data_IF_747883178337
#
_entry.id   IF_747883178337
#
_cell.length_a   1.000
_cell.length_b   1.000
_cell.length_c   1.000
_cell.angle_alpha   90.00
_cell.angle_beta   90.00
_cell.angle_gamma   90.00
#
_symmetry.space_group_name_H-M   'P 1'
#
loop_
_entity.id
_entity.type
_entity.pdbx_description
1 polymer ?
#
# COMPACT_ATOMS: atom_id res chain seq x y z
N UNK A 1 15.96 0.44 -5.79
CA UNK A 1 14.88 1.38 -5.27
C UNK A 1 15.79 2.52 -6.17
N UNK A 2 14.93 3.67 -6.73
CA UNK A 2 15.11 4.27 -7.29
C UNK A 2 15.49 5.65 -7.41
N UNK A 3 15.91 5.84 -6.28
CA UNK A 3 16.20 7.24 -4.91
C UNK A 3 17.42 7.89 -5.96
N UNK A 4 17.23 8.80 -5.88
CA UNK A 4 18.21 10.19 -6.80
C UNK A 4 18.88 9.92 -5.26
N UNK A 5 20.57 10.21 -5.24
CA UNK A 5 21.48 10.35 -4.35
C UNK A 5 20.67 11.30 -2.86
N UNK A 6 20.33 12.26 -3.44
CA UNK A 6 19.75 13.15 -2.12
C UNK A 6 18.76 12.61 -1.34
N UNK A 7 17.72 11.36 -2.45
CA UNK A 7 16.71 11.26 -1.35
C UNK A 7 16.71 9.77 -1.18
N UNK A 8 18.06 9.48 -1.33
CA UNK A 8 18.31 8.23 -1.14
C UNK A 8 19.07 8.40 0.87
N UNK A 9 20.02 9.91 0.56
CA UNK A 9 20.54 10.32 1.96
C UNK A 9 19.38 10.66 2.96
N UNK A 10 18.16 10.97 2.34
CA UNK A 10 17.10 11.76 3.21
C UNK A 10 16.20 10.04 3.67
N UNK A 11 16.33 9.43 3.33
CA UNK A 11 15.28 8.57 3.56
C UNK A 11 16.40 7.22 4.23
N UNK A 12 17.94 7.27 4.38
CA UNK A 12 18.41 6.59 5.41
C UNK A 12 19.14 7.94 6.92
N UNK A 13 18.78 8.80 6.49
CA UNK A 13 18.62 9.17 7.68
C UNK A 13 17.46 9.37 8.69
N UNK A 14 16.19 9.10 8.04
CA UNK A 14 14.91 9.01 9.28
C UNK A 14 14.63 7.45 9.21
N UNK A 15 15.75 6.29 8.50
CA UNK A 15 15.19 5.12 8.67
C UNK A 15 16.10 4.93 10.21
N UNK A 16 15.50 4.02 11.19
CA UNK A 16 16.01 3.50 12.26
C UNK A 16 17.17 2.69 12.00
N UNK A 17 18.14 2.23 13.06
CA UNK A 17 19.61 2.00 12.42
C UNK A 17 19.33 0.18 12.79
N UNK A 18 18.13 -0.63 13.19
CA UNK A 18 17.52 -1.73 13.32
C UNK A 18 16.92 -2.29 11.88
N UNK A 19 16.74 -0.85 11.34
CA UNK A 19 16.09 -1.17 9.93
C UNK A 19 17.66 -1.38 8.73
N UNK A 20 18.82 -1.35 9.24
CA UNK A 20 20.09 -1.70 8.01
C UNK A 20 19.96 -1.10 7.21
N UNK A 21 19.61 -0.44 6.83
CA UNK A 21 19.46 0.86 5.55
C UNK A 21 18.36 0.60 4.98
N UNK A 22 17.50 -0.47 5.13
CA UNK A 22 16.25 -0.97 4.21
C UNK A 22 15.61 -0.49 4.32
N UNK A 23 14.51 0.52 3.37
CA UNK A 23 13.33 1.04 3.90
C UNK A 23 12.37 -0.49 3.67
N UNK A 24 12.72 -1.41 2.65
CA UNK A 24 12.00 -2.52 2.35
C UNK A 24 11.43 -3.13 3.69
N UNK A 25 12.26 -3.68 4.90
CA UNK A 25 12.45 -3.89 5.90
C UNK A 25 11.17 -3.46 7.46
N UNK A 26 10.98 -2.39 6.98
CA UNK A 26 9.76 -1.64 7.57
C UNK A 26 8.68 -1.30 6.77
N UNK A 27 8.13 -1.97 5.38
CA UNK A 27 6.92 -1.63 4.83
C UNK A 27 5.69 -2.74 5.72
N UNK A 28 5.54 -3.20 6.50
CA UNK A 28 4.85 -3.75 6.90
C UNK A 28 4.01 -3.33 8.45
N UNK A 29 5.54 -2.08 8.85
CA UNK A 29 4.92 -1.22 9.91
C UNK A 29 3.67 -0.64 10.16
N UNK A 30 2.97 0.10 9.31
CA UNK A 30 1.69 0.53 9.35
C UNK A 30 0.71 -0.38 9.50
N UNK A 31 0.42 -1.25 9.54
CA UNK A 31 -0.53 -2.24 9.61
C UNK A 31 -0.39 -3.03 10.82
N UNK A 32 0.93 -3.01 11.59
CA UNK A 32 1.19 -3.33 12.63
C UNK A 32 0.70 -2.41 13.61
N UNK A 33 1.19 -1.56 13.62
CA UNK A 33 0.50 -0.11 14.54
C UNK A 33 -1.08 0.47 14.28
N UNK A 34 -1.90 -0.24 13.30
CA UNK A 34 -3.51 0.73 13.11
C UNK A 34 -4.04 -0.22 14.05
N UNK A 35 -3.88 -0.81 15.22
CA UNK A 35 -4.46 -1.75 16.11
C UNK A 35 -4.05 -0.32 17.50
N UNK A 36 -3.07 0.21 17.28
CA UNK A 36 -2.38 0.69 18.53
C UNK A 36 -2.81 2.16 17.92
N UNK A 37 -2.80 2.40 17.16
CA UNK A 37 -2.72 4.01 16.26
C UNK A 37 -4.34 3.69 15.71
N UNK A 38 -5.45 3.43 16.37
CA UNK A 38 -6.51 3.19 15.68
C UNK A 38 -7.42 3.87 14.67
N UNK A 39 -6.70 5.60 14.57
CA UNK A 39 -6.61 6.16 13.79
C UNK A 39 -6.23 6.23 12.61
N UNK A 40 -5.76 5.23 12.33
CA UNK A 40 -4.82 5.31 11.42
C UNK A 40 -5.10 3.95 10.61
N UNK A 41 -6.06 2.99 10.75
CA UNK A 41 -6.94 1.92 10.39
C UNK A 41 -7.61 2.29 9.06
N UNK A 42 -8.29 3.19 8.95
CA UNK A 42 -9.16 3.35 7.51
C UNK A 42 -8.22 4.25 6.38
N UNK A 43 -6.88 4.50 7.20
CA UNK A 43 -6.31 5.06 6.00
C UNK A 43 -5.27 4.51 5.18
N UNK A 44 -5.77 2.67 5.28
CA UNK A 44 -5.08 1.73 4.09
C UNK A 44 -5.92 1.88 3.41
N UNK A 45 -7.23 2.34 3.25
CA UNK A 45 -8.19 1.92 1.42
C UNK A 45 -9.33 2.86 1.78
N UNK A 46 -9.88 2.56 0.40
CA UNK A 46 -10.97 3.88 -0.27
C UNK A 46 -12.20 2.64 -0.05
N UNK A 47 -13.29 3.29 0.39
CA UNK A 47 -14.38 2.67 0.17
C UNK A 47 -15.24 3.29 -0.97
N UNK A 48 -15.68 2.91 -2.09
CA UNK A 48 -16.25 3.17 -3.30
C UNK A 48 -18.23 2.75 -3.15
N UNK A 49 -18.59 3.54 -3.68
CA UNK A 49 -19.87 2.70 -4.07
C UNK A 49 -19.84 1.56 -4.96
N UNK A 50 -20.88 0.70 -4.37
CA UNK A 50 -21.39 -0.48 -5.06
C UNK A 50 -21.40 -0.08 -6.74
N UNK A 51 -20.40 -1.26 -7.64
CA UNK A 51 -21.18 -0.98 -8.90
C UNK A 51 -21.22 -0.05 -10.00
N UNK A 52 -20.66 1.26 -8.53
CA UNK A 52 -19.67 2.35 -9.49
C UNK A 52 -18.51 2.26 -10.65
N UNK A 53 -17.88 1.43 -10.22
CA UNK A 53 -16.20 1.26 -10.75
C UNK A 53 -15.61 2.65 -11.07
N UNK A 54 -15.83 3.51 -9.95
CA UNK A 54 -15.08 4.76 -10.35
C UNK A 54 -15.23 5.50 -8.65
N UNK A 55 -13.73 6.15 -8.50
CA UNK A 55 -13.76 6.55 -7.93
C UNK A 55 -13.94 8.72 -7.73
N UNK A 56 -13.95 9.02 -6.59
CA UNK A 56 -14.71 10.58 -6.65
C UNK A 56 -13.87 10.76 -5.05
N UNK A 57 -12.42 11.57 -5.18
CA UNK A 57 -12.07 12.02 -3.58
C UNK A 57 -13.13 12.65 -2.53
N UNK A 58 -14.34 13.78 -3.11
CA UNK A 58 -14.98 13.97 -2.11
C UNK A 58 -15.77 13.54 -1.63
N UNK A 59 -16.35 12.35 -2.49
CA UNK A 59 -16.92 11.24 -1.98
C UNK A 59 -16.93 10.32 -1.29
N UNK A 60 -15.32 9.47 -1.68
CA UNK A 60 -15.35 8.83 -1.17
C UNK A 60 -14.16 8.73 0.07
N UNK A 61 -13.29 9.34 -0.32
CA UNK A 61 -12.43 9.91 0.63
C UNK A 61 -12.83 9.96 2.60
N UNK A 62 -13.24 9.55 2.85
CA UNK A 62 -13.64 9.30 4.29
C UNK A 62 -13.38 8.14 5.21
N UNK A 63 -13.70 8.76 6.09
CA UNK A 63 -13.61 7.01 6.93
C UNK A 63 -15.18 6.60 7.28
N UNK A 64 -15.59 5.77 8.26
CA UNK A 64 -16.84 5.39 8.57
C UNK A 64 -17.53 6.54 9.51
N UNK A 65 -16.98 7.69 9.91
CA UNK A 65 -17.71 8.36 11.02
C UNK A 65 -18.10 9.89 9.88
N UNK A 66 -17.69 9.62 8.41
CA UNK A 66 -17.50 10.66 7.39
C UNK A 66 -16.88 11.79 7.65
N UNK A 67 -15.49 11.53 7.71
CA UNK A 67 -14.79 12.56 8.20
C UNK A 67 -13.35 12.63 7.12
N UNK A 68 -13.41 13.86 6.50
CA UNK A 68 -13.10 13.89 5.63
C UNK A 68 -11.61 13.55 4.97
N UNK A 69 -10.80 12.81 4.31
CA UNK A 69 -9.32 13.20 3.84
C UNK A 69 -8.66 11.72 4.47
N UNK A 70 -9.79 11.03 4.51
CA UNK A 70 -9.20 9.74 6.71
C UNK A 70 -9.30 8.53 5.20
N UNK A 71 -8.29 8.46 3.96
CA UNK A 71 -8.77 7.30 3.38
C UNK A 71 -7.42 7.23 3.06
N UNK A 72 -6.68 6.11 2.07
CA UNK A 72 -5.29 5.59 1.62
C UNK A 72 -5.01 6.90 0.36
N UNK A 73 -5.70 7.46 -0.56
CA UNK A 73 -5.55 9.23 -1.12
C UNK A 73 -5.48 9.74 -0.31
N UNK A 74 -5.80 10.55 0.81
CA UNK A 74 -6.04 11.31 1.77
C UNK A 74 -4.47 11.64 2.56
N UNK A 75 -4.04 10.22 3.18
CA UNK A 75 -2.96 9.54 3.72
C UNK A 75 -1.91 10.07 2.91
N UNK A 76 -1.74 9.76 1.64
CA UNK A 76 -0.81 9.66 0.86
C UNK A 76 -0.35 11.30 0.74
N UNK A 77 -1.35 12.16 0.56
CA UNK A 77 -1.55 13.38 0.04
C UNK A 77 -0.96 14.50 1.61
N UNK A 78 -1.09 13.88 2.77
CA UNK A 78 -0.77 14.28 4.02
C UNK A 78 0.58 13.87 4.48
N UNK A 79 1.06 12.53 4.13
CA UNK A 79 2.31 12.21 4.43
C UNK A 79 3.51 12.84 3.21
N UNK A 80 2.82 12.87 2.67
CA UNK A 80 3.55 13.84 1.06
C UNK A 80 3.98 15.20 1.79
N UNK A 81 2.93 15.56 2.00
CA UNK A 81 3.05 17.32 2.63
C UNK A 81 3.88 17.35 3.58
N UNK A 82 3.88 16.63 4.71
CA UNK A 82 4.81 16.11 5.66
C UNK A 82 6.13 16.47 5.47
N UNK A 83 6.63 14.99 4.52
CA UNK A 83 8.15 15.01 3.91
C UNK A 83 8.72 16.37 3.51
N UNK A 84 7.53 16.93 2.70
CA UNK A 84 8.03 18.34 1.60
C UNK A 84 8.85 19.34 2.68
N UNK A 85 7.80 19.54 3.99
CA UNK A 85 8.04 20.82 4.37
C UNK A 85 8.93 20.53 6.15
N UNK A 86 9.98 19.26 5.70
CA UNK A 86 10.54 18.75 6.80
C UNK A 86 12.40 19.80 6.37
N UNK A 87 11.95 20.49 5.48
CA UNK A 87 13.41 21.96 5.58
C UNK A 87 12.40 23.38 5.43
N UNK A 88 11.36 23.39 6.48
CA UNK A 88 10.53 24.54 7.38
C UNK A 88 11.06 24.17 8.52
N UNK A 89 11.94 24.70 9.63
CA UNK A 89 12.56 24.87 10.92
C UNK A 89 11.65 24.82 12.34
N UNK A 90 10.66 24.18 12.09
CA UNK A 90 9.35 23.60 13.00
C UNK A 90 8.42 22.76 12.93
N UNK A 91 9.30 21.61 12.62
CA UNK A 91 8.07 20.21 12.03
C UNK A 91 8.34 19.69 12.99
N UNK A 92 6.70 19.85 13.69
CA UNK A 92 6.01 19.51 14.61
C UNK A 92 5.58 17.66 14.44
N UNK A 93 6.02 17.23 13.41
CA UNK A 93 5.26 15.96 12.81
C UNK A 93 6.92 14.86 13.16
N UNK A 94 6.24 13.52 13.46
CA UNK A 94 7.36 12.46 13.29
C UNK A 94 7.99 12.14 12.26
N UNK A 95 8.47 12.41 11.51
CA UNK A 95 9.02 12.18 10.09
C UNK A 95 9.28 10.69 9.92
N UNK A 96 10.09 9.67 10.44
CA UNK A 96 10.19 8.36 10.06
C UNK A 96 8.81 8.31 10.11
N UNK A 97 7.83 8.11 10.83
CA UNK A 97 6.24 7.60 10.63
C UNK A 97 5.81 8.30 9.65
N UNK A 98 5.94 9.47 9.41
CA UNK A 98 5.71 9.81 7.99
C UNK A 98 6.22 9.40 6.54
N UNK A 99 7.39 9.00 6.56
CA UNK A 99 8.06 8.14 5.27
C UNK A 99 7.56 6.91 5.48
N UNK A 100 7.30 6.15 6.69
CA UNK A 100 6.79 4.37 6.87
C UNK A 100 5.37 4.56 6.61
N UNK A 101 4.51 5.26 6.84
CA UNK A 101 3.45 5.03 6.04
C UNK A 101 3.10 5.66 4.82
N UNK A 102 4.25 6.61 4.56
CA UNK A 102 3.67 6.75 2.94
C UNK A 102 4.13 6.10 1.93
N UNK A 103 5.06 4.71 2.52
CA UNK A 103 5.57 3.83 1.80
C UNK A 103 4.52 2.82 1.85
N UNK A 104 4.17 2.71 2.93
CA UNK A 104 3.12 2.05 3.06
C UNK A 104 2.25 2.08 1.90
N UNK A 105 1.37 3.48 2.09
CA UNK A 105 -0.27 3.25 1.56
C UNK A 105 0.06 3.96 -0.02
N UNK A 106 1.45 3.77 -0.46
CA UNK A 106 1.56 3.81 -1.97
C UNK A 106 1.37 2.49 -2.35
N UNK A 107 1.61 1.57 -1.10
CA UNK A 107 1.69 -0.08 -1.68
C UNK A 107 -0.12 -0.23 -1.75
N UNK A 108 -0.75 0.04 -0.60
CA UNK A 108 -2.16 -0.14 -0.55
C UNK A 108 -3.07 0.53 -1.80
N UNK A 109 -2.74 1.77 -1.66
CA UNK A 109 -3.54 2.59 -3.08
C UNK A 109 -3.36 1.53 -4.28
N UNK A 110 -2.22 0.65 -4.28
CA UNK A 110 -2.01 0.09 -5.89
C UNK A 110 -2.41 -1.53 -5.79
N UNK A 111 -2.89 -1.67 -4.48
CA UNK A 111 -3.75 -3.20 -4.40
C UNK A 111 -5.13 -2.85 -4.86
N UNK A 112 -5.96 -3.55 -6.08
CA UNK A 112 -6.74 -3.32 -6.51
C UNK A 112 -8.37 -3.20 -5.52
N UNK A 113 -8.53 -4.57 -4.55
CA UNK A 113 -9.41 -4.47 -3.25
C UNK A 113 -9.62 -3.57 -2.48
N UNK A 114 -8.08 -2.67 -1.97
CA UNK A 114 -7.83 -2.09 -0.93
C UNK A 114 -8.78 -0.45 -1.71
N UNK A 115 -8.90 -0.24 -2.82
CA UNK A 115 -10.52 0.27 -3.83
C UNK A 115 -11.67 -0.06 -3.99
N UNK A 116 -12.22 -0.71 -3.23
CA UNK A 116 -12.99 -1.32 -3.29
C UNK A 116 -14.65 -1.49 -2.94
N UNK A 117 -15.32 -2.25 -2.83
CA UNK A 117 -17.24 -1.72 -2.63
C UNK A 117 -16.66 -1.85 -0.89
N UNK A 118 -18.10 -0.65 -0.94
CA UNK A 118 -18.21 -0.54 0.65
C UNK A 118 -18.83 -1.90 1.18
N UNK A 119 -19.81 -2.02 0.10
CA UNK A 119 -20.81 -3.43 0.76
C UNK A 119 -19.73 -4.63 1.02
N UNK A 120 -18.77 -4.89 0.66
CA UNK A 120 -18.34 -6.16 0.37
C UNK A 120 -16.90 -6.42 1.38
N UNK A 121 -16.70 -5.16 1.52
CA UNK A 121 -15.64 -4.89 2.75
C UNK A 121 -14.26 -4.96 1.44
N UNK A 122 -14.34 -4.58 0.20
CA UNK A 122 -13.41 -4.33 -0.28
C UNK A 122 -13.06 -6.40 -0.72
N UNK A 123 -14.01 -7.27 -0.45
CA UNK A 123 -14.20 -8.37 -0.96
C UNK A 123 -14.02 -9.52 0.20
N UNK A 124 -13.27 -8.79 1.32
CA UNK A 124 -12.91 -9.58 2.58
C UNK A 124 -14.49 -10.24 2.72
N UNK A 125 -15.76 -9.48 2.94
CA UNK A 125 -17.02 -10.27 3.23
C UNK A 125 -17.17 -11.35 2.05
N UNK A 126 -16.67 -11.98 0.83
CA UNK A 126 -16.96 -12.78 -0.30
C UNK A 126 -16.44 -13.88 0.13
N UNK A 127 -16.82 -15.02 0.48
CA UNK A 127 -16.60 -15.82 0.76
C UNK A 127 -16.28 -17.28 -0.76
N UNK A 128 -15.12 -17.18 -0.68
CA UNK A 128 -14.89 -17.97 -1.89
C UNK A 128 -14.75 -19.62 -1.46
N UNK A 129 -14.79 -20.95 -2.29
CA UNK A 129 -14.64 -22.10 -1.78
C UNK A 129 -13.12 -22.93 -1.51
N UNK A 130 -12.79 -23.35 -0.60
CA UNK A 130 -11.45 -23.73 0.10
C UNK A 130 -10.47 -24.43 -1.38
N UNK A 131 -11.81 -24.97 -1.69
CA UNK A 131 -11.08 -25.82 -2.84
C UNK A 131 -10.55 -24.74 -3.99
N UNK A 132 -11.18 -23.71 -4.71
CA UNK A 132 -10.52 -23.08 -5.48
C UNK A 132 -9.32 -22.20 -5.22
N UNK A 133 -9.15 -21.86 -3.64
CA UNK A 133 -8.04 -21.57 -3.28
C UNK A 133 -7.25 -22.38 -3.20
N UNK A 134 -6.99 -23.73 -3.06
CA UNK A 134 -6.53 -24.60 -2.59
C UNK A 134 -5.53 -25.19 -4.12
N UNK A 135 -6.58 -25.48 -5.21
CA UNK A 135 -6.44 -25.38 -6.75
C UNK A 135 -5.33 -24.14 -7.27
N UNK A 136 -5.60 -23.06 -6.82
CA UNK A 136 -4.65 -21.45 -7.12
C UNK A 136 -3.69 -22.05 -6.59
N UNK A 137 -3.62 -21.96 -5.31
CA UNK A 137 -2.13 -22.54 -4.43
C UNK A 137 -1.44 -23.05 -5.19
N UNK A 138 -2.21 -24.65 -5.76
CA UNK A 138 -1.16 -25.57 -6.13
C UNK A 138 -0.64 -25.23 -7.60
N UNK A 139 -2.09 -24.69 -8.39
CA UNK A 139 -1.17 -24.37 -9.62
C UNK A 139 0.06 -23.49 -9.54
N UNK A 140 -0.05 -22.45 -8.75
CA UNK A 140 0.74 -21.69 -8.64
C UNK A 140 1.98 -22.63 -7.83
N UNK A 141 2.22 -22.94 -6.96
CA UNK A 141 3.35 -23.95 -6.30
C UNK A 141 3.78 -25.11 -7.08
N UNK A 142 2.69 -25.78 -7.86
CA UNK A 142 3.07 -26.87 -8.39
C UNK A 142 2.50 -27.29 -9.78
N UNK A 143 1.82 -25.86 -10.30
CA UNK A 143 1.64 -25.68 -11.61
C UNK A 143 1.73 -24.97 -12.53
N UNK A 144 1.21 -24.71 -13.81
CA UNK A 144 1.46 -23.73 -15.23
C UNK A 144 1.99 -22.47 -14.57
N UNK A 145 2.01 -21.98 -13.56
CA UNK A 145 3.20 -20.69 -13.35
C UNK A 145 3.64 -20.66 -11.91
N UNK A 146 4.01 -22.50 -12.09
CA UNK A 146 5.21 -22.44 -11.09
C UNK A 146 6.65 -22.11 -11.65
N UNK A 147 6.54 -22.20 -13.33
CA UNK A 147 7.53 -21.40 -13.91
C UNK A 147 7.42 -20.03 -14.03
N UNK A 148 6.63 -18.95 -13.71
CA UNK A 148 6.42 -17.55 -13.75
C UNK A 148 7.26 -17.29 -12.02
N UNK A 149 6.77 -18.00 -11.10
CA UNK A 149 7.26 -17.80 -9.72
C UNK A 149 8.97 -17.60 -9.46
N UNK A 150 9.77 -18.07 -10.79
CA UNK A 150 11.00 -18.11 -10.52
C UNK A 150 11.61 -16.66 -11.36
N UNK A 151 10.41 -16.17 -12.45
CA UNK A 151 10.80 -15.23 -12.86
C UNK A 151 9.55 -13.79 -11.68
N UNK A 152 8.92 -14.03 -11.44
CA UNK A 152 8.79 -13.03 -9.62
C UNK A 152 9.60 -12.96 -8.93
N UNK A 153 10.34 -13.62 -8.44
CA UNK A 153 11.44 -14.35 -7.64
C UNK A 153 13.07 -13.01 -8.30
N UNK A 154 13.19 -13.29 -9.67
CA UNK A 154 14.20 -12.33 -10.30
C UNK A 154 14.13 -11.37 -10.31
N UNK A 155 13.38 -10.87 -9.62
CA UNK A 155 13.22 -9.33 -9.54
C UNK A 155 14.76 -7.99 -10.17
N UNK A 156 14.61 -7.61 -11.39
CA UNK A 156 15.79 -7.02 -11.31
C UNK A 156 15.41 -6.16 -10.60
N UNK A 157 15.79 -5.53 -9.93
CA UNK A 157 16.41 -4.03 -9.01
C UNK A 157 16.08 -2.95 -9.08
N UNK A 158 14.49 -2.79 -9.71
CA UNK A 158 13.58 -1.75 -10.82
C UNK A 158 12.53 -1.56 -10.52
N UNK A 159 11.28 -1.66 -9.82
CA UNK A 159 10.00 -2.41 -9.79
C UNK A 159 9.79 -1.71 -8.16
N UNK A 160 8.81 -0.46 -8.68
CA UNK A 160 8.87 0.42 -7.04
C UNK A 160 7.86 0.12 -6.08
N UNK A 161 6.98 -1.17 -6.04
CA UNK A 161 6.17 -1.69 -5.29
C UNK A 161 6.50 -3.20 -5.69
N UNK A 162 6.52 -3.94 -4.79
CA UNK A 162 6.30 -5.29 -4.63
C UNK A 162 4.52 -5.82 -5.51
N UNK A 163 4.96 -6.19 -6.41
CA UNK A 163 3.55 -6.37 -7.26
C UNK A 163 2.80 -7.65 -7.09
N UNK A 164 1.77 -7.60 -6.52
CA UNK A 164 0.86 -8.61 -7.40
C UNK A 164 0.62 -7.86 -9.05
N UNK A 165 1.46 -9.22 -9.81
CA UNK A 165 1.38 -8.74 -11.14
C UNK A 165 0.11 -8.38 -11.75
N UNK A 166 -0.71 -7.67 -11.76
CA UNK A 166 -1.55 -7.39 -13.14
C UNK A 166 -1.20 -6.41 -14.30
N UNK A 167 0.12 -6.77 -15.31
CA UNK A 167 -0.02 -6.30 -16.09
C UNK A 167 0.07 -7.71 -17.63
N UNK A 168 -1.01 -8.26 -17.64
CA UNK A 168 -1.06 -9.26 -19.42
C UNK A 168 -2.70 -9.40 -19.22
N UNK A 169 -3.58 -8.29 -19.30
CA UNK A 169 -4.91 -8.38 -19.27
C UNK A 169 -4.91 -7.43 -20.89
N UNK A 170 -4.08 -7.01 -22.05
CA UNK A 170 -4.79 -6.48 -23.16
C UNK A 170 -3.83 -7.09 -24.15
N UNK A 171 -4.31 -8.01 -25.10
CA UNK A 171 -4.02 -8.42 -26.72
C UNK A 171 -4.92 -9.81 -26.89
N UNK A 172 -5.78 -9.72 -26.86
CA UNK A 172 -6.96 -9.79 -28.08
C UNK A 172 -7.08 -9.12 -29.14
#
# INVERSE_FOLDING_TARGET
MLFSDATRGAVQELLPEYAGGSLASLCSWADEVRFKYRWSSALHYIDTPDFRCNYNYDRDCHDSDDVKDRCAAGAIKNYTSQLASSSSSSAQYNLTEALLFLAHFVGDIHQPLHVGFTSDLGGNSINVHCALVDDIGQNITQGYWNNEIAEWESCPGIDLACPDMIERVRSD
#
